data_IF_422765831174
#
_entry.id   IF_422765831174
#
_cell.length_a   1.000
_cell.length_b   1.000
_cell.length_c   1.000
_cell.angle_alpha   90.00
_cell.angle_beta   90.00
_cell.angle_gamma   90.00
#
_symmetry.space_group_name_H-M   'P 1'
#
loop_
_entity.id
_entity.type
_entity.pdbx_description
1 polymer ?
#
# COMPACT_ATOMS: atom_id res chain seq x y z
N UNK A 1 20.45 39.63 -33.39
CA UNK A 1 19.23 39.22 -34.50
C UNK A 1 18.40 38.11 -33.50
N UNK A 2 17.21 38.74 -32.86
CA UNK A 2 16.13 37.84 -31.61
C UNK A 2 15.67 36.60 -32.29
N UNK A 3 16.29 36.03 -33.23
CA UNK A 3 15.39 34.51 -33.77
C UNK A 3 16.19 32.97 -33.32
N UNK A 4 16.86 33.44 -32.55
CA UNK A 4 17.52 31.92 -31.69
C UNK A 4 17.32 32.07 -30.58
N UNK A 5 16.78 33.30 -29.65
CA UNK A 5 16.26 32.51 -28.15
C UNK A 5 15.07 31.51 -28.28
N UNK A 6 13.97 31.91 -29.76
CA UNK A 6 12.73 31.50 -29.14
C UNK A 6 12.72 29.59 -29.88
N UNK A 7 14.43 29.42 -30.25
CA UNK A 7 14.65 27.61 -30.52
C UNK A 7 15.02 27.48 -28.69
N UNK A 8 16.17 28.51 -28.12
CA UNK A 8 16.78 27.97 -26.88
C UNK A 8 15.52 27.48 -25.81
N UNK A 9 13.98 28.26 -26.30
CA UNK A 9 12.71 28.39 -25.32
C UNK A 9 11.74 26.91 -25.22
N UNK A 10 12.36 26.63 -26.78
CA UNK A 10 11.64 25.08 -27.52
C UNK A 10 11.90 24.15 -26.53
N UNK A 11 13.52 24.12 -26.87
CA UNK A 11 14.42 23.09 -26.50
C UNK A 11 14.21 23.09 -24.61
N UNK A 12 14.39 24.26 -23.85
CA UNK A 12 14.12 24.08 -22.50
C UNK A 12 12.74 23.82 -22.31
N UNK A 13 11.87 23.91 -22.71
CA UNK A 13 10.83 22.97 -22.24
C UNK A 13 10.22 21.80 -22.98
N UNK A 14 11.11 21.28 -24.10
CA UNK A 14 10.77 20.14 -24.12
C UNK A 14 11.82 19.32 -23.03
N UNK A 15 13.28 19.48 -23.04
CA UNK A 15 14.01 19.00 -22.31
C UNK A 15 13.52 19.00 -20.55
N UNK A 16 12.39 19.95 -20.63
CA UNK A 16 11.77 19.91 -19.20
C UNK A 16 10.50 18.93 -19.15
N UNK A 17 9.54 19.05 -19.83
CA UNK A 17 8.70 18.05 -20.26
C UNK A 17 9.11 16.72 -20.08
N UNK A 18 10.79 16.43 -20.83
CA UNK A 18 11.10 14.65 -21.20
C UNK A 18 11.49 14.72 -19.48
N UNK A 19 12.47 15.26 -19.02
CA UNK A 19 12.81 14.90 -17.62
C UNK A 19 11.54 14.85 -16.64
N UNK A 20 10.57 15.58 -16.96
CA UNK A 20 9.16 15.14 -15.83
C UNK A 20 8.74 13.80 -16.18
N UNK A 21 8.56 13.49 -17.58
CA UNK A 21 8.31 12.28 -18.36
C UNK A 21 9.20 11.32 -17.93
N UNK A 22 10.34 11.44 -17.73
CA UNK A 22 11.16 10.17 -17.11
C UNK A 22 11.16 10.21 -15.59
N UNK A 23 11.10 11.25 -14.86
CA UNK A 23 10.74 11.29 -13.27
C UNK A 23 9.56 10.45 -12.75
N UNK A 24 8.38 10.49 -13.88
CA UNK A 24 7.13 10.18 -13.51
C UNK A 24 7.30 8.30 -14.32
N UNK A 25 7.72 8.47 -15.08
CA UNK A 25 7.78 6.76 -16.19
C UNK A 25 8.62 6.23 -14.86
N UNK A 26 10.04 6.18 -14.38
CA UNK A 26 10.95 6.02 -13.11
C UNK A 26 10.04 5.77 -11.93
N UNK A 27 9.33 6.88 -11.96
CA UNK A 27 8.29 6.48 -9.93
C UNK A 27 7.18 5.56 -10.32
N UNK A 28 6.59 5.96 -11.47
CA UNK A 28 5.50 4.87 -11.72
C UNK A 28 5.73 3.42 -11.90
N UNK A 29 6.99 3.29 -12.96
CA UNK A 29 8.08 2.06 -13.26
C UNK A 29 8.06 1.32 -11.94
N UNK A 30 8.32 1.92 -10.87
CA UNK A 30 8.97 1.34 -9.72
C UNK A 30 8.05 1.07 -8.46
N UNK A 31 6.89 1.53 -8.85
CA UNK A 31 5.92 1.12 -8.01
C UNK A 31 5.39 0.05 -9.11
N UNK A 32 5.23 0.10 -10.24
CA UNK A 32 4.41 -1.31 -10.95
C UNK A 32 4.75 -2.17 -10.91
N UNK A 33 6.69 -2.15 -10.95
CA UNK A 33 7.31 -3.50 -10.40
C UNK A 33 7.29 -4.23 -8.81
N UNK A 34 7.00 -3.34 -8.16
CA UNK A 34 6.92 -3.22 -6.99
C UNK A 34 5.46 -4.63 -6.32
N UNK A 35 4.35 -4.07 -7.31
CA UNK A 35 2.95 -4.82 -7.53
C UNK A 35 3.38 -6.07 -8.30
N UNK A 36 4.18 -5.96 -9.21
CA UNK A 36 3.92 -7.13 -10.25
C UNK A 36 5.50 -8.46 -9.37
N UNK A 37 6.05 -8.20 -8.70
CA UNK A 37 7.02 -8.77 -7.66
C UNK A 37 6.31 -9.07 -6.85
N UNK A 38 5.01 -8.41 -6.26
CA UNK A 38 4.33 -9.11 -5.15
C UNK A 38 2.95 -10.55 -5.61
N UNK A 39 2.83 -10.01 -6.88
CA UNK A 39 2.31 -10.98 -8.04
C UNK A 39 2.66 -11.94 -7.82
N UNK A 40 3.61 -11.69 -8.66
CA UNK A 40 5.27 -12.89 -8.70
C UNK A 40 5.79 -14.02 -7.46
N UNK A 41 5.27 -13.30 -6.55
CA UNK A 41 5.27 -14.17 -5.11
C UNK A 41 3.81 -14.84 -5.28
N UNK A 42 3.07 -14.22 -5.17
CA UNK A 42 1.68 -15.49 -5.01
C UNK A 42 1.41 -16.17 -6.47
N UNK A 43 2.03 -15.44 -7.58
CA UNK A 43 1.95 -16.59 -8.78
C UNK A 43 2.33 -17.87 -8.50
N UNK A 44 3.44 -17.76 -7.81
CA UNK A 44 4.58 -18.87 -7.04
C UNK A 44 3.90 -19.66 -5.85
N UNK A 45 3.24 -19.10 -5.18
CA UNK A 45 2.06 -19.62 -3.91
C UNK A 45 1.18 -20.34 -5.02
N UNK A 46 0.23 -19.84 -5.70
CA UNK A 46 -0.59 -20.33 -6.90
C UNK A 46 -0.23 -21.91 -7.70
N UNK A 47 0.96 -20.94 -8.49
CA UNK A 47 1.62 -22.77 -8.45
C UNK A 47 2.11 -23.94 -8.05
N UNK A 48 1.84 -23.39 -6.40
CA UNK A 48 1.74 -24.56 -5.54
C UNK A 48 0.92 -25.27 -5.11
N UNK A 49 -0.05 -24.24 -5.70
CA UNK A 49 -1.70 -24.78 -5.24
C UNK A 49 -1.95 -25.76 -6.45
N UNK A 50 -1.45 -26.19 -7.46
CA UNK A 50 -1.95 -27.21 -8.59
C UNK A 50 -2.50 -28.48 -7.75
N UNK A 51 -3.05 -29.49 -7.83
CA UNK A 51 -3.99 -30.13 -7.67
C UNK A 51 -3.15 -31.38 -6.72
N UNK A 52 -2.46 -31.69 -6.00
CA UNK A 52 -2.58 -32.67 -5.40
C UNK A 52 -3.78 -32.93 -4.14
N UNK A 53 -5.04 -33.37 -4.71
CA UNK A 53 -5.82 -34.51 -4.27
C UNK A 53 -6.47 -33.87 -2.21
N UNK A 54 -7.40 -33.38 -1.93
CA UNK A 54 -8.71 -33.51 -1.38
C UNK A 54 -7.99 -33.94 0.20
N UNK A 55 -8.27 -33.45 1.64
CA UNK A 55 -10.05 -33.12 1.82
C UNK A 55 -10.29 -31.99 2.35
N UNK A 56 -11.25 -31.28 1.97
CA UNK A 56 -12.05 -30.53 3.31
C UNK A 56 -12.26 -31.27 4.22
N UNK A 57 -12.20 -30.26 5.80
CA UNK A 57 -13.20 -29.12 5.63
C UNK A 57 -12.17 -28.19 6.69
N UNK A 58 -12.38 -26.67 6.50
CA UNK A 58 -13.21 -26.01 7.85
C UNK A 58 -13.17 -25.08 7.30
N UNK A 59 -14.13 -24.08 7.97
CA UNK A 59 -14.89 -22.77 7.30
C UNK A 59 -13.38 -21.42 8.27
N UNK A 60 -12.47 -21.44 7.44
CA UNK A 60 -11.89 -20.18 7.90
C UNK A 60 -12.53 -18.43 7.53
N UNK A 61 -12.18 -17.98 8.15
CA UNK A 61 -12.77 -16.63 7.74
C UNK A 61 -12.86 -15.93 6.29
N UNK A 62 -13.97 -16.05 5.58
CA UNK A 62 -14.38 -14.66 4.76
C UNK A 62 -12.66 -14.08 4.04
N UNK A 63 -11.66 -15.16 3.08
CA UNK A 63 -10.86 -13.99 2.50
C UNK A 63 -11.82 -14.27 0.79
N UNK A 64 -11.92 -13.13 0.66
CA UNK A 64 -12.84 -12.99 -0.64
C UNK A 64 -12.17 -13.38 -1.68
N UNK A 65 -12.71 -14.26 -3.03
CA UNK A 65 -11.70 -14.32 -4.14
C UNK A 65 -10.99 -13.54 -4.91
N UNK A 66 -9.68 -13.75 -5.13
CA UNK A 66 -8.97 -12.90 -5.90
C UNK A 66 -9.62 -12.47 -6.93
N UNK A 67 -10.45 -11.23 -7.41
CA UNK A 67 -11.12 -10.94 -8.64
C UNK A 67 -12.46 -9.97 -8.26
N UNK A 68 -13.11 -10.67 -6.66
CA UNK A 68 -14.09 -10.13 -6.41
C UNK A 68 -14.29 -8.31 -6.34
N UNK A 69 -12.87 -7.63 -6.13
CA UNK A 69 -13.51 -6.71 -6.76
C UNK A 69 -13.99 -5.62 -7.69
N UNK A 70 -13.62 -6.32 -8.87
CA UNK A 70 -14.24 -5.64 -10.07
C UNK A 70 -15.90 -5.89 -9.76
N UNK A 71 -16.38 -6.96 -9.69
CA UNK A 71 -17.75 -7.03 -9.91
C UNK A 71 -18.52 -6.95 -8.26
N UNK A 72 -17.97 -6.64 -6.97
CA UNK A 72 -18.71 -6.44 -6.03
C UNK A 72 -19.48 -5.26 -6.17
N UNK A 73 -20.74 -5.40 -5.04
CA UNK A 73 -21.47 -4.34 -5.16
C UNK A 73 -20.77 -3.18 -4.58
N UNK A 74 -20.99 -1.99 -5.39
CA UNK A 74 -20.40 -0.67 -4.20
C UNK A 74 -20.65 -0.62 -3.03
N UNK A 75 -21.69 -1.00 -2.88
CA UNK A 75 -21.63 -0.70 -0.95
C UNK A 75 -20.55 -1.99 0.02
N UNK A 76 -20.70 -2.85 -0.51
CA UNK A 76 -19.74 -4.23 -0.01
C UNK A 76 -18.11 -3.30 -0.09
N UNK A 77 -18.08 -2.61 -1.25
CA UNK A 77 -16.59 -2.22 -1.02
C UNK A 77 -16.48 -0.99 -0.21
N UNK A 78 -17.54 -0.08 -0.18
CA UNK A 78 -17.33 0.97 0.81
C UNK A 78 -17.15 0.59 1.63
N UNK A 79 -18.49 -0.74 2.72
CA UNK A 79 -17.69 -0.66 3.89
C UNK A 79 -16.29 -1.54 4.24
N UNK A 80 -15.46 -1.68 3.14
CA UNK A 80 -14.62 -2.42 3.08
C UNK A 80 -13.41 -1.93 3.13
N UNK A 81 -13.48 -0.63 2.37
CA UNK A 81 -12.71 0.55 2.49
C UNK A 81 -12.80 1.50 3.52
N UNK A 82 -13.95 1.72 4.00
CA UNK A 82 -13.93 2.34 5.33
C UNK A 82 -13.32 1.47 6.68
N UNK A 83 -13.25 0.08 6.92
CA UNK A 83 -12.57 -0.63 7.46
C UNK A 83 -11.35 -0.37 7.54
N UNK A 84 -10.91 -0.66 5.96
CA UNK A 84 -9.43 -0.79 5.58
C UNK A 84 -9.01 0.72 6.18
N UNK A 85 -9.51 1.66 6.10
CA UNK A 85 -9.55 3.34 6.80
C UNK A 85 -9.34 3.44 8.23
N UNK A 86 -10.22 2.96 8.82
CA UNK A 86 -10.19 2.75 10.08
C UNK A 86 -8.78 2.36 10.46
N UNK A 87 -8.67 0.76 9.95
CA UNK A 87 -6.89 0.19 10.43
C UNK A 87 -5.81 0.82 10.24
N UNK A 88 -6.02 1.41 8.70
CA UNK A 88 -4.52 2.73 8.70
C UNK A 88 -4.56 3.67 9.97
N UNK A 89 -5.77 4.35 10.08
CA UNK A 89 -5.80 5.55 11.27
C UNK A 89 -5.30 4.99 13.00
N UNK A 90 -5.89 3.44 12.81
CA UNK A 90 -5.15 2.77 14.25
C UNK A 90 -3.71 2.63 14.28
N UNK A 91 -2.99 1.68 12.89
CA UNK A 91 -1.71 1.25 12.93
C UNK A 91 -0.89 3.12 13.05
N UNK A 92 -1.30 3.89 12.31
CA UNK A 92 -0.56 5.30 12.89
C UNK A 92 -0.75 5.86 14.48
N UNK A 93 -1.34 5.41 14.57
CA UNK A 93 -1.49 5.63 16.04
C UNK A 93 -0.88 5.06 16.80
N UNK A 94 -0.99 3.59 16.55
CA UNK A 94 -0.20 2.59 17.65
C UNK A 94 1.23 2.56 17.30
N UNK A 95 1.69 3.01 15.77
CA UNK A 95 3.21 3.61 15.76
C UNK A 95 3.84 4.86 16.40
N UNK A 96 2.46 5.90 16.82
CA UNK A 96 2.69 6.91 17.62
C UNK A 96 2.98 6.23 18.91
N UNK A 97 2.31 5.70 19.51
CA UNK A 97 2.07 5.12 20.41
C UNK A 97 3.59 4.22 21.20
N UNK A 98 4.11 2.98 20.20
CA UNK A 98 5.35 2.63 20.05
C UNK A 98 6.45 3.65 20.48
N UNK A 99 6.39 4.22 19.23
CA UNK A 99 7.56 5.55 19.55
C UNK A 99 7.94 6.12 20.45
N UNK A 100 6.77 6.47 21.15
CA UNK A 100 6.51 7.10 22.89
C UNK A 100 7.46 6.25 23.81
N UNK A 101 6.43 4.92 23.83
CA UNK A 101 6.60 3.50 24.36
C UNK A 101 8.48 3.87 24.42
N UNK A 102 8.92 3.38 23.56
CA UNK A 102 10.51 3.10 23.04
C UNK A 102 11.54 3.93 23.97
N UNK A 103 10.59 5.44 24.22
CA UNK A 103 10.98 6.86 24.46
C UNK A 103 11.08 6.67 26.25
N UNK A 104 10.41 5.73 26.51
CA UNK A 104 10.03 6.02 28.18
C UNK A 104 9.10 6.85 28.75
N UNK A 105 8.02 7.29 27.82
CA UNK A 105 7.45 8.03 27.55
C UNK A 105 5.85 7.91 28.26
N UNK A 106 5.21 7.52 29.48
CA UNK A 106 4.21 7.26 30.13
C UNK A 106 2.82 7.85 29.22
N UNK A 107 1.97 7.09 29.29
CA UNK A 107 1.02 8.04 27.82
C UNK A 107 -0.35 7.85 28.97
N UNK A 108 -0.25 6.91 29.69
CA UNK A 108 -1.59 6.93 30.16
C UNK A 108 -1.13 6.49 31.99
N UNK A 109 -2.62 7.36 32.60
CA UNK A 109 -2.38 6.84 34.32
C UNK A 109 -2.60 5.43 34.74
N UNK A 110 -2.97 4.65 33.48
CA UNK A 110 -3.31 3.14 33.81
C UNK A 110 -1.49 2.18 33.47
N UNK A 111 -0.93 3.18 32.38
CA UNK A 111 0.48 2.53 32.71
C UNK A 111 1.13 2.78 34.21
N UNK A 112 0.62 2.93 35.28
CA UNK A 112 1.36 3.08 36.10
C UNK A 112 0.96 1.94 37.13
N UNK A 113 1.70 0.66 37.05
CA UNK A 113 1.55 0.08 37.83
C UNK A 113 0.97 0.31 39.50
N UNK A 114 -0.32 0.07 39.76
CA UNK A 114 -0.72 1.17 40.85
C UNK A 114 -0.63 -0.79 42.26
N UNK A 115 -0.32 -1.85 41.46
CA UNK A 115 0.08 -3.01 42.13
C UNK A 115 1.22 -3.08 42.62
N UNK A 116 1.60 -2.45 43.78
CA UNK A 116 2.94 -2.44 44.63
C UNK A 116 2.09 -1.44 45.68
N UNK A 117 2.43 -2.68 46.97
CA UNK A 117 1.70 -2.52 48.31
C UNK A 117 -0.07 -2.36 48.47
#
# INVERSE_FOLDING_TARGET
MLWWSWILIWVALVALALLLFLLLGIRLFRKFMATVKDLGAAGEKLGHISPVFLPEPAPAPDRMPAGSAVFASPEIMRHDYEAAKASRREERRRRRVQRRTDRGQLQALGDLDFTSK
#
